data_IF_267837120825
#
_entry.id   IF_267837120825
#
_cell.length_a   1.000
_cell.length_b   1.000
_cell.length_c   1.000
_cell.angle_alpha   90.00
_cell.angle_beta   90.00
_cell.angle_gamma   90.00
#
_symmetry.space_group_name_H-M   'P 1'
#
loop_
_entity.id
_entity.type
_entity.pdbx_description
1 polymer ?
#
# COMPACT_ATOMS: atom_id res chain seq x y z
N UNK A 1 11.09 24.10 -20.56
CA UNK A 1 9.97 24.23 -19.20
C UNK A 1 11.03 23.12 -18.63
N UNK A 2 11.58 23.93 -17.76
CA UNK A 2 11.77 23.01 -16.51
C UNK A 2 11.56 22.58 -15.54
N UNK A 3 11.51 20.66 -15.51
CA UNK A 3 10.83 20.07 -14.70
C UNK A 3 11.35 19.87 -13.38
N UNK A 4 10.75 19.85 -12.45
CA UNK A 4 11.69 19.39 -11.05
C UNK A 4 12.08 18.17 -10.96
N UNK A 5 13.51 18.24 -11.02
CA UNK A 5 14.32 16.85 -10.93
C UNK A 5 13.42 15.87 -9.70
N UNK A 6 13.58 14.53 -10.12
CA UNK A 6 12.70 13.19 -8.92
C UNK A 6 13.59 13.47 -7.94
N UNK A 7 14.72 13.90 -7.62
CA UNK A 7 15.13 13.90 -6.39
C UNK A 7 14.43 14.76 -5.31
N UNK A 8 14.12 16.01 -5.92
CA UNK A 8 13.46 17.19 -5.42
C UNK A 8 11.60 16.91 -5.15
N UNK A 9 11.01 16.17 -5.97
CA UNK A 9 9.75 15.42 -6.09
C UNK A 9 9.66 13.97 -4.52
N UNK A 10 10.63 13.28 -5.11
CA UNK A 10 10.74 12.15 -3.78
C UNK A 10 11.30 13.06 -2.89
N UNK A 11 11.48 14.46 -2.40
CA UNK A 11 11.20 14.92 -1.21
C UNK A 11 10.11 15.13 -0.63
N UNK A 12 9.41 16.14 -2.41
CA UNK A 12 8.31 16.45 -1.70
C UNK A 12 7.45 15.53 -1.26
N UNK A 13 7.04 14.18 -1.98
CA UNK A 13 6.81 12.85 -1.60
C UNK A 13 6.55 12.66 -0.14
N UNK A 14 7.92 12.77 0.72
CA UNK A 14 8.25 12.43 2.08
C UNK A 14 7.61 13.55 2.69
N UNK A 15 7.92 14.77 2.38
CA UNK A 15 7.10 15.74 2.63
C UNK A 15 5.39 15.98 3.32
N UNK A 16 4.80 15.34 2.55
CA UNK A 16 3.61 15.02 2.38
C UNK A 16 3.01 13.73 2.97
N UNK A 17 4.15 12.83 3.01
CA UNK A 17 3.35 11.14 3.87
C UNK A 17 3.81 11.36 5.42
N UNK A 18 4.91 12.37 5.66
CA UNK A 18 5.25 12.23 7.03
C UNK A 18 4.39 13.07 7.87
N UNK A 19 3.66 13.64 7.53
CA UNK A 19 2.59 15.09 8.52
C UNK A 19 0.95 14.00 8.93
N UNK A 20 0.45 13.20 7.24
CA UNK A 20 -0.20 12.33 7.25
C UNK A 20 0.14 10.83 8.28
N UNK A 21 1.07 10.14 7.99
CA UNK A 21 1.54 9.18 9.03
C UNK A 21 2.67 9.43 9.83
N UNK A 22 2.36 10.23 10.65
CA UNK A 22 3.86 10.46 11.83
C UNK A 22 4.29 9.42 12.08
N UNK A 23 3.27 7.82 12.61
CA UNK A 23 4.46 6.72 13.03
C UNK A 23 4.69 5.47 12.17
N UNK A 24 4.63 6.16 11.08
CA UNK A 24 5.13 5.63 9.94
C UNK A 24 6.45 5.90 9.24
N UNK A 25 7.38 4.82 8.97
CA UNK A 25 8.48 5.15 8.43
C UNK A 25 9.06 4.79 6.91
N UNK A 26 8.60 5.92 6.25
CA UNK A 26 8.93 5.33 4.60
C UNK A 26 9.94 5.48 4.04
N UNK A 27 10.24 4.49 3.50
CA UNK A 27 11.54 4.80 2.35
C UNK A 27 11.39 5.15 1.07
N UNK A 28 11.30 6.32 0.43
CA UNK A 28 11.10 6.92 -0.55
C UNK A 28 12.64 6.59 -1.25
N UNK A 29 12.60 5.84 -2.82
CA UNK A 29 13.90 6.25 -3.55
C UNK A 29 13.56 6.30 -5.42
N UNK A 30 14.25 6.85 -5.61
CA UNK A 30 13.93 7.60 -7.19
C UNK A 30 14.87 6.65 -7.87
N UNK A 31 14.37 5.83 -9.07
CA UNK A 31 15.04 5.23 -9.75
C UNK A 31 15.24 5.65 -11.30
N UNK A 32 15.72 5.56 -12.21
CA UNK A 32 15.88 6.75 -13.64
C UNK A 32 16.49 4.91 -14.21
N UNK A 33 15.61 5.06 -15.73
CA UNK A 33 16.11 3.79 -16.13
C UNK A 33 15.70 4.45 -18.06
N UNK A 34 16.26 4.22 -18.96
CA UNK A 34 15.94 3.94 -20.37
C UNK A 34 14.66 4.48 -20.95
N UNK A 35 14.41 5.50 -20.97
CA UNK A 35 12.70 6.07 -21.46
C UNK A 35 12.09 6.79 -20.25
N UNK A 36 12.36 7.10 -19.31
CA UNK A 36 11.61 6.93 -18.04
C UNK A 36 12.14 7.07 -17.00
N UNK A 37 11.52 7.44 -15.70
CA UNK A 37 11.80 7.30 -14.09
C UNK A 37 10.51 7.11 -13.42
N UNK A 38 11.24 6.68 -12.45
CA UNK A 38 10.41 6.10 -10.98
C UNK A 38 10.60 6.52 -10.00
N UNK A 39 9.37 6.83 -9.24
CA UNK A 39 9.83 6.87 -7.58
C UNK A 39 9.06 5.62 -6.90
N UNK A 40 9.68 4.70 -5.86
CA UNK A 40 9.22 3.83 -4.91
C UNK A 40 9.34 4.19 -3.74
N UNK A 41 8.37 4.37 -3.00
CA UNK A 41 7.86 4.14 -1.72
C UNK A 41 7.23 2.95 -0.97
N UNK A 42 8.25 2.42 -0.20
CA UNK A 42 7.89 1.58 0.53
C UNK A 42 7.80 1.53 1.66
N UNK A 43 7.21 1.02 3.04
CA UNK A 43 6.96 0.68 3.97
C UNK A 43 6.55 -0.54 4.74
N UNK A 44 7.14 -0.85 6.03
CA UNK A 44 6.61 -1.79 6.80
C UNK A 44 5.36 -1.90 7.47
N UNK A 45 4.24 -2.62 7.51
CA UNK A 45 2.84 -2.26 8.69
C UNK A 45 2.30 -0.97 8.20
N UNK A 46 1.52 -0.59 9.11
CA UNK A 46 1.05 0.81 8.70
C UNK A 46 0.16 1.54 7.83
N UNK A 47 -0.38 2.47 7.25
CA UNK A 47 -1.37 2.75 6.18
C UNK A 47 -1.39 1.73 4.89
N UNK A 48 -2.47 1.63 4.72
CA UNK A 48 -2.96 1.26 3.58
C UNK A 48 -2.27 1.69 2.35
N UNK A 49 -2.28 1.40 0.88
CA UNK A 49 -1.36 1.99 -0.03
C UNK A 49 -2.58 2.90 -0.94
N UNK A 50 -3.63 2.94 -0.74
CA UNK A 50 -4.84 3.77 -1.04
C UNK A 50 -4.89 4.96 -0.14
N UNK A 51 -4.73 4.60 1.24
CA UNK A 51 -4.33 5.37 2.07
C UNK A 51 -3.23 6.77 1.61
N UNK A 52 -1.72 6.45 1.33
CA UNK A 52 -0.58 6.86 1.28
C UNK A 52 -0.92 6.91 -0.43
N UNK A 53 -1.95 6.89 -1.42
CA UNK A 53 -1.79 7.23 -2.48
C UNK A 53 -2.86 8.20 -3.14
N UNK A 54 -3.76 8.17 -1.59
CA UNK A 54 -4.35 9.29 -2.09
C UNK A 54 -3.81 10.78 -0.78
N UNK A 55 -2.67 10.22 -1.00
CA UNK A 55 -1.91 11.64 -0.17
C UNK A 55 -0.90 12.36 -0.82
N UNK A 56 -0.40 11.11 -1.55
CA UNK A 56 1.24 11.48 -2.62
C UNK A 56 0.72 10.90 -4.16
N UNK A 57 -0.20 10.33 -4.53
CA UNK A 57 -0.87 10.30 -5.76
C UNK A 57 -0.94 11.25 -6.89
N UNK A 58 -1.06 12.55 -5.81
CA UNK A 58 -1.05 13.70 -7.16
C UNK A 58 0.45 13.94 -8.00
N UNK A 59 1.70 13.91 -7.25
CA UNK A 59 2.81 13.52 -7.59
C UNK A 59 2.83 13.08 -9.10
N UNK A 60 2.17 12.28 -9.45
CA UNK A 60 2.43 11.28 -10.60
C UNK A 60 2.69 12.50 -11.88
N UNK A 61 3.88 12.41 -12.25
CA UNK A 61 3.91 13.42 -13.17
C UNK A 61 3.12 12.48 -14.83
N UNK A 62 3.11 11.41 -15.03
CA UNK A 62 2.36 10.66 -16.18
C UNK A 62 1.65 10.31 -15.86
N UNK A 63 0.53 9.74 -16.39
CA UNK A 63 -0.46 8.59 -16.82
C UNK A 63 -0.96 7.90 -17.33
N UNK A 64 -1.46 6.57 -17.25
CA UNK A 64 -1.15 5.59 -18.08
C UNK A 64 -2.60 5.20 -18.17
N UNK A 65 -3.49 4.81 -19.65
CA UNK A 65 -4.60 3.98 -20.18
C UNK A 65 -4.36 2.80 -20.60
N UNK A 66 -4.52 1.96 -19.67
CA UNK A 66 -4.23 0.26 -20.20
C UNK A 66 -5.55 -0.01 -21.36
N UNK A 67 -6.41 0.58 -21.48
CA UNK A 67 -7.14 0.35 -22.66
C UNK A 67 -6.76 0.80 -24.18
N UNK A 68 -5.80 2.07 -24.29
CA UNK A 68 -5.45 2.81 -25.09
C UNK A 68 -4.09 2.03 -25.49
N UNK A 69 -3.27 1.76 -24.75
CA UNK A 69 -1.59 1.68 -24.42
C UNK A 69 -1.49 2.68 -24.43
N UNK A 70 -1.42 4.02 -24.14
CA UNK A 70 -1.24 5.38 -24.10
C UNK A 70 -0.85 5.91 -23.01
N UNK A 71 0.39 6.55 -23.07
CA UNK A 71 0.87 7.41 -21.69
C UNK A 71 0.79 8.73 -22.00
N UNK A 72 -0.11 9.66 -21.15
CA UNK A 72 0.01 10.95 -21.63
C UNK A 72 0.80 11.25 -20.20
N UNK A 73 1.34 12.45 -20.47
CA UNK A 73 2.45 13.29 -19.35
C UNK A 73 0.96 14.32 -18.77
N UNK A 74 0.99 14.86 -17.49
CA UNK A 74 0.39 15.59 -16.67
C UNK A 74 1.23 16.70 -17.22
N UNK A 75 0.42 17.78 -16.77
CA UNK A 75 0.61 19.04 -16.91
C UNK A 75 1.56 19.64 -15.67
N UNK A 76 2.03 19.19 -14.78
CA UNK A 76 2.46 19.08 -13.67
C UNK A 76 4.13 18.65 -14.16
N UNK A 77 5.02 19.61 -13.42
CA UNK A 77 6.45 19.80 -13.79
C UNK A 77 7.44 18.99 -13.31
N UNK A 78 6.75 17.88 -12.88
CA UNK A 78 7.03 16.32 -12.22
C UNK A 78 8.24 16.03 -13.26
N UNK A 79 9.21 15.55 -12.67
CA UNK A 79 10.47 14.98 -13.26
C UNK A 79 10.47 13.17 -13.31
N UNK A 80 9.57 12.62 -12.37
CA UNK A 80 9.10 11.42 -12.22
C UNK A 80 8.03 11.00 -13.44
N UNK A 81 7.68 9.88 -14.07
CA UNK A 81 6.84 8.99 -14.36
C UNK A 81 5.53 8.85 -13.28
N UNK A 82 6.12 7.90 -12.68
CA UNK A 82 5.40 6.99 -11.99
C UNK A 82 5.80 7.28 -10.38
N UNK A 83 5.07 6.78 -9.49
CA UNK A 83 4.96 6.59 -8.11
C UNK A 83 4.78 5.66 -7.47
N UNK A 84 5.58 3.93 -7.58
CA UNK A 84 4.88 3.00 -7.23
C UNK A 84 4.75 2.92 -5.38
N UNK A 85 3.77 2.21 -4.44
CA UNK A 85 3.63 2.42 -3.17
C UNK A 85 3.63 0.56 -2.68
N UNK A 86 4.68 0.87 -2.39
CA UNK A 86 4.45 -1.14 -1.93
C UNK A 86 4.66 -0.88 -0.43
N UNK A 87 3.58 -1.79 -0.16
CA UNK A 87 3.29 -2.08 1.57
C UNK A 87 3.53 -3.50 2.02
N UNK A 88 4.89 -3.80 2.98
CA UNK A 88 5.40 -4.62 3.37
C UNK A 88 3.86 -5.10 4.85
N UNK A 89 3.57 -6.29 5.05
CA UNK A 89 2.87 -6.74 5.78
C UNK A 89 3.52 -7.82 6.78
N UNK A 90 4.09 -7.80 8.06
CA UNK A 90 4.54 -8.44 8.71
C UNK A 90 3.88 -9.60 9.06
N UNK A 91 4.65 -10.43 9.62
CA UNK A 91 4.03 -12.16 9.97
C UNK A 91 3.05 -11.86 11.64
N UNK A 92 4.16 -10.98 12.39
CA UNK A 92 3.64 -10.67 13.96
C UNK A 92 2.29 -10.02 13.77
N UNK A 93 2.14 -8.47 12.42
CA UNK A 93 0.66 -8.34 12.29
C UNK A 93 -0.48 -9.05 11.66
N UNK A 94 -0.08 -9.85 10.76
CA UNK A 94 -0.95 -11.18 10.62
C UNK A 94 -1.62 -11.50 11.56
N UNK A 95 -0.62 -12.06 13.04
CA UNK A 95 -1.11 -12.79 13.96
C UNK A 95 -1.69 -11.92 15.29
N UNK A 96 -1.78 -11.11 14.57
CA UNK A 96 -2.25 -10.08 15.69
C UNK A 96 -3.55 -9.55 15.49
N UNK A 97 -3.82 -9.31 13.82
CA UNK A 97 -5.21 -9.16 13.39
C UNK A 97 -5.88 -10.39 13.64
N UNK A 98 -5.34 -12.10 13.73
CA UNK A 98 -5.96 -12.82 13.52
C UNK A 98 -6.31 -13.75 15.41
N UNK A 99 -5.38 -13.07 16.35
CA UNK A 99 -6.16 -12.59 17.31
C UNK A 99 -7.30 -12.23 18.02
N UNK A 100 -7.24 -10.55 17.19
CA UNK A 100 -8.16 -9.72 17.32
C UNK A 100 -9.33 -10.27 16.35
N UNK A 101 -9.54 -11.25 15.43
CA UNK A 101 -10.49 -11.83 14.62
C UNK A 101 -11.12 -12.84 15.74
N UNK A 102 -10.34 -13.63 16.16
CA UNK A 102 -10.96 -14.97 16.82
C UNK A 102 -11.42 -14.50 18.05
N UNK A 103 -10.99 -13.63 18.49
CA UNK A 103 -11.88 -12.67 19.89
C UNK A 103 -13.11 -12.32 19.66
N UNK A 104 -13.08 -11.26 17.97
CA UNK A 104 -13.97 -10.61 17.94
C UNK A 104 -15.43 -11.48 17.79
N UNK A 105 -15.29 -12.77 16.77
CA UNK A 105 -15.74 -13.73 16.47
C UNK A 105 -16.03 -15.38 16.78
N UNK A 106 -15.71 -15.03 18.07
CA UNK A 106 -15.30 -16.74 19.29
C UNK A 106 -14.70 -17.67 18.34
N UNK A 107 -14.34 -17.49 17.41
CA UNK A 107 -13.62 -18.56 16.67
C UNK A 107 -12.91 -19.75 17.44
N UNK A 108 -12.88 -21.03 17.53
CA UNK A 108 -12.14 -22.10 17.94
C UNK A 108 -10.46 -22.01 17.47
N UNK A 109 -10.70 -21.66 16.52
CA UNK A 109 -9.57 -21.65 15.54
C UNK A 109 -8.05 -21.25 16.35
N UNK A 110 -6.66 -21.69 16.28
CA UNK A 110 -5.90 -21.18 16.85
C UNK A 110 -5.20 -20.29 15.78
N UNK A 111 -4.92 -18.93 16.50
CA UNK A 111 -4.63 -17.96 15.89
C UNK A 111 -3.40 -17.80 15.00
N UNK A 112 -2.25 -18.63 15.31
CA UNK A 112 -1.29 -19.14 15.35
C UNK A 112 -1.02 -20.24 13.55
N UNK A 113 -2.57 -20.73 13.61
CA UNK A 113 -2.44 -21.42 12.25
C UNK A 113 -3.07 -20.61 11.00
N UNK A 114 -2.61 -19.99 10.63
CA UNK A 114 -3.10 -18.54 9.86
C UNK A 114 -3.56 -19.05 8.54
N UNK A 115 -2.61 -20.21 8.08
CA UNK A 115 -3.48 -20.89 6.60
C UNK A 115 -4.54 -22.27 6.74
N UNK A 116 -4.55 -22.55 7.93
CA UNK A 116 -6.05 -23.76 8.01
C UNK A 116 -7.17 -22.97 7.87
N UNK A 117 -7.91 -23.71 6.75
CA UNK A 117 -8.89 -23.97 6.09
C UNK A 117 -9.82 -24.15 7.16
N UNK A 118 -10.94 -23.29 7.57
CA UNK A 118 -11.74 -23.54 8.78
C UNK A 118 -13.04 -22.88 8.08
N UNK A 119 -14.42 -23.86 8.62
CA UNK A 119 -15.87 -23.60 7.69
C UNK A 119 -15.87 -22.48 8.67
N UNK A 120 -15.81 -22.27 9.92
CA UNK A 120 -16.48 -21.28 11.12
C UNK A 120 -15.98 -20.03 10.65
N UNK A 121 -14.55 -20.33 10.32
CA UNK A 121 -13.82 -18.99 9.78
C UNK A 121 -14.50 -18.12 8.33
N UNK A 122 -14.88 -19.48 7.49
CA UNK A 122 -15.69 -19.15 6.46
C UNK A 122 -17.15 -18.33 6.65
N UNK A 123 -18.05 -18.68 7.25
CA UNK A 123 -19.18 -18.71 7.99
C UNK A 123 -19.03 -16.87 8.48
N UNK A 124 -17.93 -16.97 9.45
CA UNK A 124 -18.05 -15.37 9.63
C UNK A 124 -17.61 -14.39 9.48
N UNK A 125 -16.01 -14.38 8.43
CA UNK A 125 -15.49 -13.92 7.57
C UNK A 125 -15.67 -13.38 6.07
N UNK A 126 -16.35 -14.73 5.44
CA UNK A 126 -16.13 -14.57 3.87
C UNK A 126 -15.60 -15.23 3.42
N UNK A 127 -14.01 -15.62 4.02
CA UNK A 127 -13.02 -16.00 3.92
C UNK A 127 -12.38 -17.34 3.99
N UNK A 128 -12.11 -18.70 3.61
CA UNK A 128 -11.72 -19.61 4.34
C UNK A 128 -10.67 -20.13 5.64
N UNK A 129 -9.05 -18.63 5.36
CA UNK A 129 -8.44 -19.08 6.56
C UNK A 129 -8.39 -17.44 7.33
N UNK A 130 -8.01 -17.53 8.29
CA UNK A 130 -7.67 -16.23 8.93
C UNK A 130 -6.43 -15.39 8.61
N UNK A 131 -5.94 -16.13 7.58
CA UNK A 131 -4.37 -14.72 6.95
C UNK A 131 -5.58 -14.07 5.69
N UNK A 132 -6.07 -14.80 5.13
CA UNK A 132 -7.20 -13.62 4.52
C UNK A 132 -8.21 -13.11 4.53
N UNK A 133 -8.87 -13.54 5.90
CA UNK A 133 -9.46 -12.21 6.85
C UNK A 133 -8.76 -11.25 6.89
N UNK A 134 -7.70 -11.76 7.95
CA UNK A 134 -6.79 -10.56 8.29
C UNK A 134 -6.12 -9.90 7.24
N UNK A 135 -5.81 -10.39 6.12
CA UNK A 135 -5.54 -9.82 4.82
C UNK A 135 -6.60 -8.85 4.66
N UNK A 136 -7.56 -9.13 4.31
CA UNK A 136 -9.17 -8.24 3.88
C UNK A 136 -9.05 -6.78 4.69
N UNK A 137 -8.94 -6.98 6.14
CA UNK A 137 -9.16 -5.87 6.76
C UNK A 137 -8.38 -5.33 6.90
N UNK A 138 -6.62 -5.66 6.98
CA UNK A 138 -5.55 -4.83 6.32
C UNK A 138 -5.52 -4.01 5.22
N UNK A 139 -6.26 -4.09 4.29
CA UNK A 139 -6.40 -3.91 2.50
C UNK A 139 -7.00 -3.27 2.33
N UNK A 140 -8.53 -3.57 2.95
CA UNK A 140 -10.21 -3.07 2.31
C UNK A 140 -10.72 -2.23 3.80
N UNK A 141 -10.21 -2.24 4.84
CA UNK A 141 -11.02 -1.95 6.04
C UNK A 141 -12.46 -2.31 6.22
N UNK A 142 -12.95 -3.22 5.84
CA UNK A 142 -13.96 -4.40 6.09
C UNK A 142 -13.75 -5.60 6.21
N UNK A 143 -15.01 -6.05 7.20
CA UNK A 143 -15.13 -7.27 7.48
C UNK A 143 -16.54 -7.07 8.48
#
# INVERSE_FOLDING_TARGET
MDRIPITEVAILVRKALKPAFPDCKFGVRSQKYAGGSTIHVSWDNGPTTTSCEKVAGHFHGADFDGMEDLKTYNSQPYGNDYIFFNRTITQEHYLEEAKSLVAKYGLIVSPEELDATDAEVLAKTGRWTLRQAAWQILTEKAL
#
